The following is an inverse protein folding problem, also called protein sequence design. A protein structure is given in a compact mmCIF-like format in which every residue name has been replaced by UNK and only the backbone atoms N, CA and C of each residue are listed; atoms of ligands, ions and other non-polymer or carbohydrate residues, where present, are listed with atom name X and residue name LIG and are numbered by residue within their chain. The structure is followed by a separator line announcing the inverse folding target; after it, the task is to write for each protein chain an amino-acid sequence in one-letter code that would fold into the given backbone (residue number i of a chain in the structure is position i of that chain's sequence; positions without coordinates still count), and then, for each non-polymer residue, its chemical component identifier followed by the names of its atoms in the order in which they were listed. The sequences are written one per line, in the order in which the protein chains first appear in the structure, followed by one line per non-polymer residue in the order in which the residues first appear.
data_IF_090059233895
#
_entry.id   IF_090059233895
#
_cell.length_a   1.000
_cell.length_b   1.000
_cell.length_c   1.000
_cell.angle_alpha   90.00
_cell.angle_beta   90.00
_cell.angle_gamma   90.00
#
_symmetry.space_group_name_H-M   'P 1'
#
loop_
_entity.id
_entity.type
_entity.pdbx_description
1 polymer ?
#
# COMPACT_ATOMS: atom_id res chain seq x y z
N UNK A 1 -0.74 16.64 -21.59
CA UNK A 1 -0.18 15.43 -20.45
C UNK A 1 0.00 14.58 -20.93
N UNK A 2 -1.29 13.68 -21.50
CA UNK A 2 -1.39 12.68 -22.85
C UNK A 2 -0.41 12.65 -23.91
N UNK A 3 -0.17 13.77 -24.14
CA UNK A 3 0.56 13.77 -25.96
C UNK A 3 1.91 13.76 -25.35
N UNK A 4 2.53 14.14 -23.94
CA UNK A 4 4.06 13.85 -23.00
C UNK A 4 4.27 12.59 -22.92
N UNK A 5 3.08 11.62 -22.31
CA UNK A 5 3.46 10.25 -22.20
C UNK A 5 3.54 9.43 -23.52
N UNK A 6 2.54 9.59 -24.66
CA UNK A 6 2.78 8.76 -25.50
C UNK A 6 3.98 9.27 -26.16
N UNK A 7 4.53 10.35 -26.47
CA UNK A 7 5.54 10.20 -26.77
C UNK A 7 7.29 9.78 -25.97
N UNK A 8 6.94 9.70 -24.42
CA UNK A 8 7.74 9.49 -23.25
C UNK A 8 7.76 7.58 -24.02
N UNK A 9 6.85 7.21 -24.17
CA UNK A 9 6.47 5.45 -24.78
C UNK A 9 7.35 5.21 -25.57
N UNK A 10 7.19 6.28 -26.89
CA UNK A 10 7.69 5.73 -28.03
C UNK A 10 8.92 5.98 -28.05
N UNK A 11 10.21 6.95 -27.33
CA UNK A 11 11.18 7.26 -26.51
C UNK A 11 11.65 5.73 -25.97
N UNK A 12 10.91 5.28 -25.31
CA UNK A 12 11.17 3.82 -24.42
C UNK A 12 11.32 3.15 -25.66
N UNK A 13 10.79 2.98 -26.20
CA UNK A 13 10.53 1.85 -27.74
C UNK A 13 11.66 1.90 -28.01
N UNK A 14 12.12 3.15 -28.98
CA UNK A 14 13.50 3.58 -30.02
C UNK A 14 14.41 3.06 -29.10
N UNK A 15 14.52 3.48 -27.65
CA UNK A 15 15.59 3.31 -26.69
C UNK A 15 15.79 1.56 -26.72
N UNK A 16 14.80 0.70 -26.59
CA UNK A 16 14.57 -1.00 -26.56
C UNK A 16 14.93 -1.45 -27.56
N UNK A 17 14.52 -1.31 -28.87
CA UNK A 17 15.07 -1.27 -30.00
C UNK A 17 16.30 -1.41 -30.42
N UNK A 18 16.69 0.21 -30.18
CA UNK A 18 18.23 0.18 -30.48
C UNK A 18 19.16 -1.08 -29.60
N UNK A 19 18.54 -1.05 -28.46
CA UNK A 19 19.68 -1.80 -27.28
C UNK A 19 19.46 -3.32 -28.17
N UNK A 20 18.79 -3.69 -28.47
CA UNK A 20 18.10 -4.59 -29.36
C UNK A 20 17.22 -6.07 -28.31
N UNK A 21 16.73 -5.18 -27.41
CA UNK A 21 15.76 -5.79 -25.97
C UNK A 21 14.70 -6.27 -26.38
N UNK A 22 14.69 -6.93 -27.65
CA UNK A 22 13.47 -7.66 -28.34
C UNK A 22 12.24 -8.15 -27.85
N UNK A 23 12.72 -8.92 -26.60
CA UNK A 23 11.69 -9.95 -25.30
C UNK A 23 10.73 -8.30 -24.79
N UNK A 24 11.86 -7.66 -24.26
CA UNK A 24 11.19 -6.67 -23.25
C UNK A 24 10.35 -5.49 -23.70
N UNK A 25 11.02 -5.02 -25.29
CA UNK A 25 9.85 -4.36 -26.29
C UNK A 25 8.31 -5.11 -26.32
N UNK A 26 8.68 -6.44 -26.56
CA UNK A 26 7.28 -7.20 -26.81
C UNK A 26 6.36 -7.04 -25.54
N UNK A 27 7.08 -7.02 -24.27
CA UNK A 27 6.53 -6.97 -23.21
C UNK A 27 6.06 -5.48 -22.39
N UNK A 28 6.39 -4.75 -22.77
CA UNK A 28 6.42 -3.36 -22.74
C UNK A 28 5.28 -2.86 -23.65
N UNK A 29 5.48 -3.32 -25.16
CA UNK A 29 4.06 -3.01 -25.72
C UNK A 29 2.94 -3.27 -25.31
N UNK A 30 2.85 -4.82 -24.66
CA UNK A 30 2.10 -5.82 -24.60
C UNK A 30 1.22 -4.59 -23.23
N UNK A 31 1.93 -4.81 -22.10
CA UNK A 31 1.91 -4.10 -21.04
C UNK A 31 0.82 -2.62 -21.04
N UNK A 32 1.74 -1.63 -22.06
CA UNK A 32 0.82 -0.33 -22.58
C UNK A 32 0.03 -0.18 -22.92
N UNK A 33 -0.57 -1.59 -24.04
CA UNK A 33 -1.50 -1.54 -24.78
C UNK A 33 -2.53 -2.07 -23.82
N UNK A 34 -2.44 -3.00 -22.22
CA UNK A 34 -3.24 -2.86 -21.43
C UNK A 34 -4.08 -1.75 -20.88
N UNK A 35 -3.41 -0.51 -21.09
CA UNK A 35 -3.95 0.43 -20.80
C UNK A 35 -4.50 0.20 -18.99
N UNK A 36 -3.25 0.20 -18.11
CA UNK A 36 -2.85 0.10 -16.72
C UNK A 36 -2.29 1.07 -16.49
N UNK A 37 -1.91 2.24 -17.09
CA UNK A 37 -1.44 3.44 -16.74
C UNK A 37 -1.72 4.21 -17.48
N UNK A 38 -2.57 5.31 -17.29
CA UNK A 38 -2.59 6.67 -17.40
C UNK A 38 -3.73 7.55 -16.48
N UNK A 39 -2.59 7.95 -15.32
CA UNK A 39 -2.84 8.00 -14.29
C UNK A 39 -3.83 8.05 -13.03
N UNK A 40 -4.41 6.93 -12.44
CA UNK A 40 -5.11 6.20 -11.83
C UNK A 40 -6.64 6.86 -11.62
N UNK A 41 -6.97 6.73 -12.93
CA UNK A 41 -8.86 7.35 -13.15
C UNK A 41 -9.45 6.47 -11.68
N UNK A 42 -9.58 7.20 -10.57
CA UNK A 42 -10.12 7.07 -9.45
C UNK A 42 -11.72 6.08 -9.38
N UNK A 43 -12.39 6.98 -10.08
CA UNK A 43 -13.25 6.10 -10.87
C UNK A 43 -13.13 4.67 -11.16
N UNK A 44 -12.08 4.32 -11.96
CA UNK A 44 -11.75 3.17 -12.53
C UNK A 44 -11.30 2.19 -11.41
N UNK A 45 -10.20 2.57 -10.59
CA UNK A 45 -9.77 2.19 -9.36
C UNK A 45 -10.60 1.69 -8.17
N UNK A 46 -11.58 3.00 -7.67
CA UNK A 46 -12.88 2.74 -6.78
C UNK A 46 -13.30 1.03 -7.38
N UNK A 47 -13.79 1.71 -8.50
CA UNK A 47 -14.93 0.23 -9.22
C UNK A 47 -14.07 -1.02 -9.44
N UNK A 48 -12.52 -0.74 -9.29
CA UNK A 48 -12.15 -2.49 -9.47
C UNK A 48 -11.86 -2.63 -7.67
N UNK A 49 -11.43 -2.35 -6.87
CA UNK A 49 -11.91 -2.31 -5.83
C UNK A 49 -13.62 -3.00 -5.03
N UNK A 50 -14.54 -2.03 -5.55
CA UNK A 50 -16.14 -2.56 -5.29
C UNK A 50 -16.09 -3.76 -5.88
N UNK A 51 -15.73 -4.10 -7.30
CA UNK A 51 -15.86 -5.20 -8.09
C UNK A 51 -15.38 -6.40 -7.33
N UNK A 52 -13.88 -6.06 -6.60
CA UNK A 52 -13.26 -7.58 -6.11
C UNK A 52 -13.95 -7.62 -4.60
N UNK A 53 -14.63 -6.71 -4.17
CA UNK A 53 -15.60 -6.90 -2.99
C UNK A 53 -16.89 -7.88 -3.74
N UNK A 54 -17.43 -7.52 -4.19
CA UNK A 54 -18.87 -7.60 -5.16
C UNK A 54 -18.57 -9.61 -5.23
N UNK A 55 -17.22 -9.59 -5.72
CA UNK A 55 -16.70 -10.79 -6.48
C UNK A 55 -15.98 -11.98 -5.45
N UNK A 56 -15.94 -11.43 -4.05
CA UNK A 56 -15.80 -12.25 -2.97
C UNK A 56 -14.04 -12.16 -3.06
N UNK A 57 -13.55 -11.47 -3.22
CA UNK A 57 -12.02 -11.99 -4.00
C UNK A 57 -10.75 -11.05 -3.09
N UNK A 58 -10.80 -11.81 -2.23
CA UNK A 58 -9.65 -10.96 -0.95
C UNK A 58 -8.32 -11.26 -1.57
N UNK A 59 -7.65 -12.02 -2.10
CA UNK A 59 -6.69 -11.18 -2.68
C UNK A 59 -6.01 -10.60 -3.67
N UNK A 60 -6.71 -10.47 -4.73
CA UNK A 60 -6.77 -8.99 -5.17
C UNK A 60 -7.54 -7.96 -4.84
N UNK A 61 -8.55 -7.35 -3.61
CA UNK A 61 -8.75 -6.41 -2.92
C UNK A 61 -7.35 -6.26 -2.13
N UNK A 62 -6.78 -7.14 -1.40
CA UNK A 62 -5.62 -6.89 -0.28
C UNK A 62 -4.20 -6.71 -1.39
N UNK A 63 -3.86 -6.83 -2.58
CA UNK A 63 -3.09 -6.92 -3.08
C UNK A 63 -3.07 -5.00 -4.09
N UNK A 64 -4.36 -5.28 -4.47
CA UNK A 64 -4.58 -3.40 -4.57
C UNK A 64 -4.36 -2.50 -3.63
N UNK A 65 -4.75 -2.78 -2.57
CA UNK A 65 -4.37 -2.22 -1.08
C UNK A 65 -2.89 -2.38 -1.07
N UNK A 66 -2.62 -2.91 -0.91
CA UNK A 66 -0.81 -3.08 -0.36
C UNK A 66 -0.19 -2.34 -1.92
N UNK A 67 -0.46 -2.49 -3.21
CA UNK A 67 -0.21 -1.64 -4.17
C UNK A 67 -0.31 -0.22 -3.76
N UNK A 68 -1.41 0.08 -3.22
CA UNK A 68 -1.37 1.63 -2.68
C UNK A 68 -0.88 2.59 -1.59
N UNK A 69 -0.22 1.03 -0.40
CA UNK A 69 0.46 1.71 0.32
C UNK A 69 2.02 1.60 0.10
N UNK A 70 2.34 0.69 -1.12
CA UNK A 70 3.78 1.16 -1.29
C UNK A 70 4.16 2.20 -2.28
N UNK A 71 2.96 2.37 -3.95
CA UNK A 71 3.72 3.11 -4.51
C UNK A 71 2.95 4.19 -4.38
N UNK A 72 1.91 4.66 -3.74
CA UNK A 72 0.81 6.13 -3.66
C UNK A 72 1.07 6.78 -2.05
N UNK A 73 1.07 5.49 -1.13
CA UNK A 73 0.88 6.19 0.23
C UNK A 73 2.21 6.20 1.47
N UNK A 74 3.23 5.90 0.37
CA UNK A 74 4.24 6.00 1.07
C UNK A 74 4.75 7.55 1.61
N UNK A 75 4.90 8.57 0.61
CA UNK A 75 4.57 10.26 0.77
C UNK A 75 3.92 10.79 1.57
N UNK A 76 2.58 10.26 2.06
CA UNK A 76 1.67 10.97 2.62
C UNK A 76 2.05 11.56 4.10
N UNK A 77 1.07 12.15 4.70
CA UNK A 77 1.63 12.75 6.21
C UNK A 77 0.96 11.75 6.65
N UNK A 78 1.55 12.08 8.15
CA UNK A 78 0.94 11.18 9.36
C UNK A 78 -0.74 11.39 9.03
N UNK A 79 -1.36 12.38 9.44
CA UNK A 79 -2.48 12.62 8.90
C UNK A 79 -3.35 11.79 7.91
N UNK A 80 -2.57 11.90 6.95
CA UNK A 80 -3.04 11.05 5.79
C UNK A 80 -3.54 9.80 5.61
N UNK A 81 -1.80 8.90 6.03
CA UNK A 81 -1.52 7.71 6.73
C UNK A 81 -2.82 7.29 7.59
N UNK A 82 -2.84 8.03 8.43
CA UNK A 82 -4.21 7.86 9.71
C UNK A 82 -5.78 7.64 8.61
N UNK A 83 -5.64 8.73 8.06
CA UNK A 83 -6.86 8.21 7.35
C UNK A 83 -6.72 7.19 5.88
N UNK A 84 -5.75 7.08 5.24
CA UNK A 84 -5.49 5.75 4.55
C UNK A 84 -5.94 4.79 5.60
N UNK A 85 -5.70 4.43 6.81
CA UNK A 85 -5.50 3.37 7.38
C UNK A 85 -6.63 2.98 7.81
N UNK A 86 -8.15 4.09 8.26
CA UNK A 86 -9.09 4.57 8.15
C UNK A 86 -9.91 3.63 6.85
N UNK A 87 -10.00 4.13 5.78
CA UNK A 87 -10.58 3.61 4.73
C UNK A 87 -10.20 2.66 4.68
N UNK A 88 -8.63 1.87 4.39
CA UNK A 88 -8.47 0.51 4.29
C UNK A 88 -9.49 -0.56 5.26
N UNK A 89 -9.63 0.05 6.55
CA UNK A 89 -10.46 -1.11 7.58
C UNK A 89 -11.86 -0.55 7.02
N UNK A 90 -12.43 0.23 6.86
CA UNK A 90 -13.93 0.30 6.40
C UNK A 90 -14.18 -0.40 4.98
N UNK A 91 -12.94 -0.69 3.89
CA UNK A 91 -13.12 -1.32 2.52
C UNK A 91 -13.14 -2.69 3.10
N UNK A 92 -12.00 -3.37 3.66
CA UNK A 92 -12.56 -4.50 4.14
C UNK A 92 -13.62 -5.01 5.03
N UNK A 93 -14.34 -4.10 6.30
CA UNK A 93 -15.45 -4.01 6.98
C UNK A 93 -17.11 -4.02 5.75
N UNK A 94 -16.67 -3.20 4.41
CA UNK A 94 -17.51 -3.67 3.22
C UNK A 94 -17.60 -5.01 3.12
N UNK A 95 -16.26 -5.42 2.65
CA UNK A 95 -16.18 -6.93 1.97
C UNK A 95 -16.88 -7.73 2.77
N UNK A 96 -16.21 -7.89 4.31
CA UNK A 96 -17.39 -8.69 5.03
C UNK A 96 -18.78 -8.67 5.52
N UNK A 97 -19.10 -7.55 5.85
CA UNK A 97 -20.79 -7.04 5.26
C UNK A 97 -21.19 -7.85 3.89
N UNK A 98 -20.62 -7.60 2.77
CA UNK A 98 -21.22 -7.84 1.71
C UNK A 98 -21.05 -9.39 1.42
N UNK A 99 -20.27 -10.26 2.11
CA UNK A 99 -20.07 -11.79 2.14
C UNK A 99 -21.61 -11.95 2.94
N UNK A 100 -21.68 -11.77 4.18
CA UNK A 100 -22.85 -11.53 5.10
C UNK A 100 -24.12 -11.31 4.59
N UNK A 101 -24.01 -9.96 3.62
CA UNK A 101 -25.42 -10.08 3.05
C UNK A 101 -25.89 -11.20 1.99
N UNK A 102 -24.50 -11.58 0.80
CA UNK A 102 -24.61 -12.53 -0.11
C UNK A 102 -25.27 -14.04 0.52
N UNK A 103 -24.97 -14.27 2.30
CA UNK A 103 -25.19 -15.52 2.50
C UNK A 103 -23.67 -15.95 2.38
N UNK A 104 -22.55 -15.78 2.13
CA UNK A 104 -21.24 -16.20 1.68
C UNK A 104 -20.52 -16.16 3.20
N UNK A 105 -20.72 -17.25 3.85
CA UNK A 105 -20.46 -17.15 5.53
C UNK A 105 -18.80 -17.97 5.19
N UNK A 106 -18.78 -18.74 4.33
CA UNK A 106 -17.22 -19.09 3.94
C UNK A 106 -16.44 -18.62 3.66
N UNK A 107 -16.63 -17.55 2.76
CA UNK A 107 -16.01 -16.72 1.91
C UNK A 107 -15.65 -15.14 3.53
N UNK A 108 -16.43 -14.87 4.03
CA UNK A 108 -16.19 -14.14 5.49
C UNK A 108 -15.49 -15.01 6.22
N UNK A 109 -15.69 -16.10 6.36
CA UNK A 109 -14.22 -17.01 7.40
C UNK A 109 -13.05 -17.05 6.40
N UNK A 110 -12.91 -17.24 5.06
CA UNK A 110 -11.59 -17.30 4.56
C UNK A 110 -10.95 -15.99 4.38
N UNK A 111 -11.53 -14.89 4.54
CA UNK A 111 -11.14 -13.48 5.09
C UNK A 111 -10.26 -13.37 6.42
N UNK A 112 -10.91 -13.80 7.18
CA UNK A 112 -9.82 -13.57 8.66
C UNK A 112 -9.03 -14.15 8.64
N UNK A 113 -9.36 -15.87 8.31
CA UNK A 113 -7.98 -16.31 7.72
C UNK A 113 -6.77 -16.03 6.87
N UNK A 114 -7.03 -15.38 6.08
CA UNK A 114 -6.40 -14.75 5.24
C UNK A 114 -5.44 -13.34 5.34
N UNK A 115 -6.24 -12.74 6.53
CA UNK A 115 -6.09 -11.46 6.76
C UNK A 115 -5.24 -11.66 8.42
N UNK A 116 -5.60 -12.25 8.52
CA UNK A 116 -5.47 -13.05 10.43
C UNK A 116 -4.65 -12.00 11.01
N UNK A 117 -2.87 -11.61 10.18
CA UNK A 117 -1.81 -11.66 10.76
C UNK A 117 -1.77 -10.11 10.81
N UNK A 118 -2.63 -9.34 9.49
CA UNK A 118 -2.76 -8.11 9.26
C UNK A 118 -3.52 -7.41 10.33
N UNK A 119 -4.60 -7.93 10.96
CA UNK A 119 -6.34 -8.01 11.36
C UNK A 119 -5.72 -7.73 13.14
N UNK A 120 -4.73 -8.97 13.32
CA UNK A 120 -4.88 -9.18 14.76
C UNK A 120 -4.00 -8.05 15.46
N UNK A 121 -2.79 -7.39 14.82
CA UNK A 121 -2.81 -5.85 15.48
C UNK A 121 -3.50 -4.94 15.48
N UNK A 122 -4.91 -4.64 15.11
CA UNK A 122 -5.57 -3.60 14.83
C UNK A 122 -6.65 -4.26 16.11
N UNK A 123 -6.75 -3.44 17.55
CA UNK A 123 -8.38 -3.99 17.97
C UNK A 123 -9.58 -3.33 17.83
N UNK A 124 -9.20 -2.61 16.18
CA UNK A 124 -11.23 -2.27 16.05
C UNK A 124 -11.07 -3.57 15.29
N UNK A 125 -10.91 -4.39 14.97
CA UNK A 125 -11.18 -6.23 14.47
C UNK A 125 -11.57 -7.14 15.14
N UNK A 126 -11.15 -6.35 16.83
CA UNK A 126 -11.83 -7.79 17.66
C UNK A 126 -13.10 -8.29 17.79
N UNK A 127 -13.92 -7.61 17.75
CA UNK A 127 -15.59 -7.82 17.74
C UNK A 127 -15.34 -8.37 16.63
N UNK A 128 -14.85 -8.15 15.60
CA UNK A 128 -15.47 -8.77 14.08
C UNK A 128 -14.87 -9.95 13.85
N UNK A 129 -14.46 -10.74 14.27
CA UNK A 129 -13.92 -12.17 14.21
C UNK A 129 -15.15 -12.98 14.70
N UNK A 130 -16.30 -11.85 15.25
CA UNK A 130 -17.23 -13.14 15.69
C UNK A 130 -18.95 -12.50 14.71
N UNK A 131 -18.35 -11.97 13.40
CA UNK A 131 -19.57 -11.51 12.83
C UNK A 131 -19.59 -12.36 11.93
N UNK A 132 -18.98 -13.92 11.12
CA UNK A 132 -19.65 -14.69 10.54
C UNK A 132 -20.75 -15.88 11.57
N UNK A 133 -20.48 -15.64 12.74
CA UNK A 133 -21.21 -16.26 13.62
C UNK A 133 -22.32 -15.52 14.28
N UNK A 134 -22.38 -14.72 14.26
CA UNK A 134 -24.00 -13.85 14.50
C UNK A 134 -25.24 -13.90 14.03
N UNK A 135 -26.50 -14.50 14.16
CA UNK A 135 -27.71 -14.49 14.10
C UNK A 135 -28.14 -13.04 12.75
N UNK A 136 -27.97 -12.30 13.56
CA UNK A 136 -28.80 -10.94 13.51
C UNK A 136 -27.39 -9.76 13.37
N UNK A 137 -26.75 -9.95 12.35
CA UNK A 137 -25.61 -8.85 12.24
C UNK A 137 -25.92 -7.20 11.92
N UNK A 138 -27.17 -7.38 11.22
CA UNK A 138 -27.72 -5.86 11.20
C UNK A 138 -28.30 -5.10 12.16
N UNK A 139 -28.67 -5.81 13.12
CA UNK A 139 -29.18 -5.14 14.49
C UNK A 139 -28.41 -5.42 15.73
N UNK A 140 -27.27 -6.38 15.88
CA UNK A 140 -26.69 -6.40 16.41
C UNK A 140 -25.12 -5.13 16.77
N UNK A 141 -24.86 -4.66 17.92
CA UNK A 141 -23.63 -3.75 17.94
C UNK A 141 -21.93 -4.96 17.94
N UNK A 142 -21.34 -4.44 17.24
CA UNK A 142 -21.15 -3.00 16.98
C UNK A 142 -21.08 -2.97 14.88
N UNK A 143 -22.08 -4.05 14.60
CA UNK A 143 -21.67 -3.38 13.08
C UNK A 143 -23.10 -3.42 12.50
N UNK A 144 -24.03 -2.91 12.94
CA UNK A 144 -25.20 -2.26 12.74
C UNK A 144 -25.27 -1.48 11.92
N UNK A 145 -24.48 0.25 12.19
CA UNK A 145 -23.87 0.98 11.36
C UNK A 145 -23.60 0.99 9.91
N UNK A 146 -23.08 0.26 10.18
CA UNK A 146 -21.64 -0.51 8.90
C UNK A 146 -22.90 -0.94 7.65
N UNK A 147 -23.98 -1.73 7.81
CA UNK A 147 -25.32 -1.95 6.79
C UNK A 147 -26.37 -1.24 6.29
N UNK A 148 -25.82 0.04 6.85
CA UNK A 148 -26.46 1.44 6.47
C UNK A 148 -26.06 1.38 4.66
N UNK A 149 -27.21 1.82 4.18
CA UNK A 149 -26.39 2.26 2.47
C UNK A 149 -26.07 3.97 2.61
N UNK A 150 -26.29 4.65 3.84
CA UNK A 150 -25.68 5.81 3.91
C UNK A 150 -24.41 5.98 4.31
N UNK A 151 -23.59 4.98 5.42
CA UNK A 151 -22.23 4.44 5.25
C UNK A 151 -22.00 4.02 3.95
N UNK A 152 -22.37 3.16 3.54
CA UNK A 152 -21.65 2.82 1.86
C UNK A 152 -21.35 3.80 1.11
N UNK A 153 -22.35 4.75 1.00
CA UNK A 153 -22.16 6.07 0.01
C UNK A 153 -21.22 7.18 0.76
N UNK A 154 -21.14 7.18 1.86
CA UNK A 154 -20.09 7.82 2.58
C UNK A 154 -18.85 7.24 2.33
N UNK A 155 -19.05 5.88 2.46
CA UNK A 155 -17.18 5.85 2.38
C UNK A 155 -17.01 5.78 0.53
N UNK A 156 -18.10 5.25 -0.45
CA UNK A 156 -17.72 5.55 -1.81
C UNK A 156 -16.82 6.66 -1.76
N UNK A 157 -17.79 7.98 -1.67
CA UNK A 157 -17.44 9.72 -1.60
C UNK A 157 -16.01 9.82 -0.98
N UNK A 158 -15.91 9.00 0.31
CA UNK A 158 -14.25 9.59 1.18
C UNK A 158 -13.44 9.36 0.42
N UNK A 159 -13.59 7.63 -0.49
CA UNK A 159 -12.29 6.90 -0.86
C UNK A 159 -12.30 7.54 -2.22
N UNK A 160 -13.03 7.56 -2.76
CA UNK A 160 -12.90 8.63 -4.09
C UNK A 160 -12.21 9.69 -3.84
N UNK A 161 -12.68 11.01 -2.92
CA UNK A 161 -11.75 11.71 -2.62
C UNK A 161 -10.30 11.86 -2.18
N UNK A 162 -10.36 10.80 -1.26
CA UNK A 162 -8.53 10.67 -0.69
C UNK A 162 -7.86 10.16 -2.11
N UNK A 163 -8.51 8.77 -2.90
CA UNK A 163 -7.47 8.41 -3.53
C UNK A 163 -7.61 9.77 -4.81
N UNK A 164 -8.11 10.93 -5.11
CA UNK A 164 -7.84 11.29 -6.11
C UNK A 164 -6.92 12.50 -5.80
N UNK A 165 -6.68 12.68 -4.33
CA UNK A 165 -6.23 13.72 -3.48
C UNK A 165 -4.56 13.28 -3.91
N UNK A 166 -4.65 11.75 -3.60
CA UNK A 166 -3.15 11.07 -3.01
C UNK A 166 -2.54 10.79 -4.28
N UNK A 167 -3.41 10.76 -5.42
CA UNK A 167 -2.85 10.19 -6.60
C UNK A 167 -2.55 11.63 -7.66
N UNK A 168 -2.97 13.23 -7.24
CA UNK A 168 -2.64 14.47 -7.61
C UNK A 168 -1.27 14.87 -7.29
N UNK A 169 -0.75 14.06 -5.80
CA UNK A 169 0.43 14.12 -5.85
C UNK A 169 1.69 12.85 -5.82
N UNK A 170 1.31 12.79 -6.97
CA UNK A 170 2.13 11.44 -7.18
C UNK A 170 3.33 12.48 -8.45
N UNK A 171 4.54 12.23 -8.21
CA UNK A 171 5.81 13.37 -8.86
C UNK A 171 5.63 12.41 -9.70
N UNK A 172 5.22 13.25 -11.63
CA UNK A 172 5.83 12.78 -12.56
C UNK A 172 7.26 11.84 -12.81
N UNK A 173 6.96 11.06 -13.64
CA UNK A 173 8.50 10.35 -13.32
C UNK A 173 9.49 11.00 -13.95
N UNK A 174 10.69 11.10 -13.99
CA UNK A 174 12.10 12.02 -13.71
C UNK A 174 11.98 11.73 -15.59
N UNK A 175 11.99 10.76 -16.11
CA UNK A 175 11.93 10.85 -17.85
C UNK A 175 10.87 11.63 -18.32
N UNK A 176 9.48 11.61 -17.74
CA UNK A 176 8.56 12.90 -18.47
C UNK A 176 8.32 14.17 -18.15
N UNK A 177 9.76 14.50 -16.96
CA UNK A 177 9.30 15.73 -16.49
C UNK A 177 10.62 16.20 -17.67
N UNK A 178 11.49 15.74 -17.84
CA UNK A 178 12.84 16.02 -18.43
C UNK A 178 12.37 16.23 -20.08
N UNK A 179 11.49 15.38 -20.40
CA UNK A 179 10.89 15.36 -21.85
C UNK A 179 10.46 16.21 -22.53
N UNK A 180 9.43 16.42 -21.06
CA UNK A 180 8.35 17.68 -20.86
C UNK A 180 9.19 19.43 -20.55
N UNK A 181 10.00 19.31 -20.24
CA UNK A 181 11.46 20.75 -19.97
C UNK A 181 11.42 20.85 -21.30
N UNK A 182 12.44 19.76 -21.91
CA UNK A 182 12.75 20.13 -23.51
C UNK A 182 12.15 20.70 -24.42
N UNK A 183 10.61 20.21 -24.50
CA UNK A 183 9.49 20.19 -25.12
C UNK A 183 9.41 21.90 -24.86
N UNK A 184 9.14 22.50 -23.72
CA UNK A 184 8.89 24.02 -23.32
C UNK A 184 10.22 24.77 -23.39
N UNK A 185 11.03 24.56 -23.74
CA UNK A 185 12.60 25.14 -23.78
C UNK A 185 13.38 25.61 -23.73
N UNK A 186 13.12 24.89 -21.74
CA UNK A 186 14.07 25.17 -21.09
C UNK A 186 15.10 24.60 -20.23
N UNK A 187 16.04 24.70 -21.10
CA UNK A 187 17.54 24.40 -20.29
C UNK A 187 17.96 23.19 -19.75
N UNK A 188 19.20 23.16 -20.01
CA UNK A 188 19.96 22.01 -19.62
C UNK A 188 19.60 21.68 -18.12
N UNK A 189 19.99 20.24 -18.32
CA UNK A 189 19.83 19.51 -16.84
C UNK A 189 21.12 18.82 -16.07
N UNK A 190 20.84 19.84 -14.74
CA UNK A 190 22.12 19.42 -13.62
C UNK A 190 22.25 18.21 -13.89
N UNK A 191 23.59 17.46 -14.18
CA UNK A 191 23.88 15.97 -13.84
C UNK A 191 23.47 14.98 -12.60
N UNK A 192 23.49 16.24 -11.71
CA UNK A 192 23.08 15.94 -10.03
C UNK A 192 21.95 15.43 -9.74
N UNK A 193 20.92 15.70 -10.62
CA UNK A 193 19.17 15.23 -9.80
C UNK A 193 19.18 14.14 -10.72
N UNK A 194 19.82 14.00 -11.67
CA UNK A 194 19.46 12.43 -12.74
C UNK A 194 20.30 11.02 -11.85
N UNK A 195 21.68 11.28 -11.25
CA UNK A 195 22.09 10.53 -10.36
C UNK A 195 21.35 10.52 -8.90
N UNK A 196 20.95 10.90 -8.30
CA UNK A 196 20.45 11.02 -7.33
C UNK A 196 18.57 10.10 -7.47
N UNK A 197 18.11 10.02 -8.73
CA UNK A 197 17.11 9.57 -8.76
C UNK A 197 17.42 7.94 -9.42
N UNK A 198 18.55 7.87 -10.35
CA UNK A 198 18.09 6.80 -11.08
C UNK A 198 19.03 5.91 -10.74
N UNK A 199 19.30 5.77 -9.24
CA UNK A 199 19.56 4.56 -8.14
C UNK A 199 18.36 3.95 -7.91
N UNK A 200 18.59 2.61 -7.66
CA UNK A 200 17.54 1.86 -7.01
C UNK A 200 17.31 1.87 -5.40
N UNK A 201 16.27 2.56 -4.86
CA UNK A 201 16.53 2.65 -3.24
C UNK A 201 17.51 1.69 -2.71
N UNK A 202 19.23 1.97 -2.49
CA UNK A 202 19.26 1.54 -1.66
C UNK A 202 19.38 1.16 -0.43
N UNK A 203 18.92 -0.21 -0.19
CA UNK A 203 18.92 -0.14 1.15
C UNK A 203 20.28 -0.27 2.02
N UNK A 204 20.11 0.70 3.13
CA UNK A 204 21.20 1.16 3.73
C UNK A 204 22.17 -0.11 4.08
N UNK A 205 23.23 0.51 3.69
CA UNK A 205 24.39 -0.49 3.89
C UNK A 205 24.50 -0.72 5.09
N UNK A 206 24.09 0.49 6.51
CA UNK A 206 23.73 0.15 7.86
C UNK A 206 22.38 -1.28 7.81
N UNK A 207 21.68 -1.16 7.52
CA UNK A 207 20.53 -2.13 7.23
C UNK A 207 20.74 -3.17 7.13
N UNK A 208 21.61 -3.44 6.36
CA UNK A 208 22.29 -4.89 6.05
C UNK A 208 22.88 -5.64 6.87
N UNK A 209 24.00 -4.78 7.46
CA UNK A 209 24.72 -4.77 8.70
C UNK A 209 23.73 -5.81 9.87
N UNK A 210 22.79 -4.72 10.45
CA UNK A 210 21.68 -5.47 11.03
C UNK A 210 21.05 -7.06 10.85
N UNK A 211 20.70 -7.07 9.66
CA UNK A 211 20.13 -8.55 9.12
C UNK A 211 21.20 -9.39 9.24
N UNK A 212 22.43 -9.09 8.65
CA UNK A 212 24.18 -10.15 9.00
C UNK A 212 24.12 -10.32 10.37
N UNK A 213 23.74 -9.83 11.18
CA UNK A 213 23.89 -9.69 12.90
C UNK A 213 23.05 -10.95 13.55
N UNK A 214 21.49 -10.62 12.87
CA UNK A 214 19.88 -11.90 13.13
C UNK A 214 20.97 -12.79 12.30
N UNK A 215 21.09 -13.45 11.26
CA UNK A 215 21.38 -14.07 10.33
C UNK A 215 22.92 -15.29 11.16
N UNK A 216 23.28 -14.85 11.37
CA UNK A 216 24.87 -15.23 12.45
C UNK A 216 24.34 -16.02 14.14
N UNK A 217 24.04 -17.42 13.71
CA UNK A 217 23.67 -18.20 14.62
C UNK A 217 24.70 -18.30 15.57
N UNK A 218 24.53 -18.72 17.14
CA UNK A 218 25.26 -18.47 18.18
C UNK A 218 26.76 -18.88 18.05
N UNK A 219 27.62 -18.12 17.46
CA UNK A 219 29.18 -18.23 17.60
C UNK A 219 30.04 -16.87 18.70
N UNK A 220 30.64 -17.79 19.77
CA UNK A 220 30.72 -17.02 21.38
C UNK A 220 31.80 -16.04 20.66
N UNK A 221 31.37 -15.02 21.37
CA UNK A 221 32.48 -14.28 22.16
C UNK A 221 33.42 -13.38 21.65
N UNK A 222 33.39 -12.21 22.47
CA UNK A 222 33.59 -11.53 23.21
C UNK A 222 33.63 -9.75 23.31
N UNK A 223 33.07 -9.68 24.68
CA UNK A 223 33.33 -8.34 25.48
C UNK A 223 33.10 -6.75 24.91
N UNK A 224 32.18 -6.37 25.18
CA UNK A 224 32.63 -5.32 25.81
C UNK A 224 31.20 -4.98 26.50
N UNK A 225 31.24 -5.29 27.81
CA UNK A 225 30.22 -5.21 28.66
C UNK A 225 30.36 -3.89 29.69
N UNK A 226 29.73 -2.95 29.44
CA UNK A 226 29.31 -1.46 30.16
C UNK A 226 27.75 -0.79 29.68
N UNK A 227 27.04 -0.99 28.69
CA UNK A 227 26.42 -0.29 28.66
C UNK A 227 24.68 -0.85 28.66
N UNK A 228 24.40 -2.01 28.75
CA UNK A 228 22.47 -2.61 29.45
C UNK A 228 22.33 -2.88 30.73
N UNK A 229 23.62 -3.49 31.32
CA UNK A 229 23.55 -3.91 32.98
C UNK A 229 23.14 -2.92 33.69
N UNK A 230 23.77 -1.60 33.49
CA UNK A 230 23.39 -0.02 34.17
C UNK A 230 21.77 0.38 34.43
N UNK A 231 21.49 0.14 33.08
CA UNK A 231 19.69 0.44 32.54
C UNK A 231 19.08 0.02 33.41
N UNK A 232 19.15 -1.48 33.56
CA UNK A 232 18.23 -2.71 33.75
C UNK A 232 17.99 -2.73 35.81
N UNK A 233 19.24 -2.03 36.38
CA UNK A 233 19.17 -1.79 37.86
C UNK A 233 18.67 -0.27 38.30
N UNK A 234 18.04 0.32 37.39
CA UNK A 234 17.23 1.33 37.35
C UNK A 234 15.47 1.24 37.45
N UNK A 235 15.22 0.34 36.91
CA UNK A 235 13.61 -0.09 36.41
C UNK A 235 13.14 -1.12 37.68
N UNK A 236 13.56 -2.05 38.74
CA UNK A 236 13.55 -2.75 39.62
C UNK A 236 13.90 -2.66 41.11
N UNK A 237 13.25 -1.86 41.69
CA UNK A 237 13.47 -1.22 43.25
C UNK A 237 11.91 -1.14 43.61
N UNK A 238 11.45 -1.97 43.60
CA UNK A 238 10.15 -1.86 44.40
C UNK A 238 10.42 -2.07 46.33
N UNK A 239 9.67 -0.74 46.63
CA UNK A 239 9.03 -1.40 48.11
C UNK A 239 9.22 -2.39 48.67
N UNK A 240 9.54 -2.87 49.76
CA UNK A 240 8.69 -2.28 51.25
C UNK A 240 9.54 -3.49 52.43
N UNK A 241 10.11 -3.06 53.32
CA UNK A 241 9.04 -2.77 54.77
C UNK A 241 10.35 -2.98 56.20
N UNK A 242 10.27 -1.81 56.82
CA UNK A 242 10.17 -1.78 57.77
C UNK A 242 9.01 -0.67 58.60
#
# INVERSE_FOLDING_TARGET
MSDVISLVDSLVKDYLSFRGLNATLANFDAETRQERDCKFNVSRVVGELFSAIENHDIDRLHSLWSYFNVNVFSGLSEEQSTMANKLENDVYRLYVITCVQHKQRSKCIQFFEHMCEHLRNNPEWSEWFALPYVIDPRNSLPFRPYFTRQWQHCLVVSLNNFLAIAFDRLEEPLLVRCVNEVLKGGGELSDAEFIRRSQPVSISEDLMDDFAIIAQGPAKRNASKSSLRNLLKNFTGKKEKE
#
